data_IF_126106024829
#
_entry.id   IF_126106024829
#
_cell.length_a   1.000
_cell.length_b   1.000
_cell.length_c   1.000
_cell.angle_alpha   90.00
_cell.angle_beta   90.00
_cell.angle_gamma   90.00
#
_symmetry.space_group_name_H-M   'P 1'
#
loop_
_entity.id
_entity.type
_entity.pdbx_description
1 polymer ?
#
# COMPACT_ATOMS: atom_id res chain seq x y z
N UNK A 1 11.18 -55.27 9.22
CA UNK A 1 10.31 -54.30 9.40
C UNK A 1 10.94 -53.66 10.07
N UNK A 2 11.03 -52.05 9.50
CA UNK A 2 10.89 -51.03 8.99
C UNK A 2 10.17 -50.16 9.57
N UNK A 3 10.43 -49.91 10.96
CA UNK A 3 9.14 -48.93 11.57
C UNK A 3 8.71 -48.12 11.16
N UNK A 4 7.76 -47.67 10.11
CA UNK A 4 6.61 -46.73 9.42
C UNK A 4 7.49 -45.09 10.81
N UNK A 5 7.90 -44.20 9.98
CA UNK A 5 7.78 -42.95 10.78
C UNK A 5 6.71 -42.77 11.09
N UNK A 6 6.05 -42.44 11.99
CA UNK A 6 5.23 -41.68 12.79
C UNK A 6 5.42 -40.02 11.83
N UNK A 7 4.19 -39.72 11.19
CA UNK A 7 4.09 -38.44 10.41
C UNK A 7 4.52 -37.49 11.81
N UNK A 8 4.92 -36.52 11.60
CA UNK A 8 5.56 -35.33 12.60
C UNK A 8 3.87 -34.73 13.03
N UNK A 9 2.90 -34.85 12.07
CA UNK A 9 1.27 -34.25 12.65
C UNK A 9 0.85 -35.14 13.41
N UNK A 10 1.19 -36.57 13.62
CA UNK A 10 0.47 -37.40 14.87
C UNK A 10 1.43 -37.40 16.20
N UNK A 11 2.65 -36.55 15.97
CA UNK A 11 3.21 -36.50 17.28
C UNK A 11 2.66 -35.00 17.76
N UNK A 12 2.79 -34.32 17.20
CA UNK A 12 2.18 -32.80 17.21
C UNK A 12 0.65 -33.09 17.95
N UNK A 13 -0.03 -33.37 17.37
CA UNK A 13 -1.41 -33.98 18.01
C UNK A 13 -1.49 -34.27 19.42
N UNK A 14 -0.40 -35.17 19.89
CA UNK A 14 0.00 -36.15 20.98
C UNK A 14 0.66 -35.36 21.72
N UNK A 15 1.27 -33.92 21.82
CA UNK A 15 1.97 -32.81 22.20
C UNK A 15 0.80 -32.09 22.66
N UNK A 16 -0.12 -31.50 22.00
CA UNK A 16 -1.23 -30.84 22.62
C UNK A 16 -2.15 -31.70 23.47
N UNK A 17 -2.12 -33.07 23.16
CA UNK A 17 -2.65 -33.74 24.52
C UNK A 17 -2.14 -33.89 25.59
N UNK A 18 -0.90 -33.91 25.62
CA UNK A 18 0.13 -34.26 26.80
C UNK A 18 0.42 -32.83 27.50
N UNK A 19 0.32 -31.70 26.45
CA UNK A 19 0.45 -30.25 27.21
C UNK A 19 -1.29 -29.79 28.02
N UNK A 20 -2.29 -30.60 28.14
CA UNK A 20 -3.85 -30.35 28.70
C UNK A 20 -4.49 -28.99 27.59
N UNK A 21 -3.89 -29.20 26.41
CA UNK A 21 -4.26 -28.53 25.77
C UNK A 21 -5.86 -28.85 24.20
N UNK A 22 -6.23 -30.07 24.90
CA UNK A 22 -7.54 -30.61 24.20
C UNK A 22 -7.86 -32.25 25.29
N UNK A 23 -8.98 -31.26 25.38
CA UNK A 23 -10.39 -31.63 25.94
C UNK A 23 -10.65 -31.93 27.48
N UNK A 24 -11.26 -31.18 28.11
CA UNK A 24 -12.40 -31.31 29.24
C UNK A 24 -13.49 -31.59 28.77
N UNK A 25 -14.15 -32.90 29.52
CA UNK A 25 -15.22 -33.64 28.94
C UNK A 25 -16.25 -32.43 29.12
N UNK A 26 -16.55 -31.70 27.98
CA UNK A 26 -18.00 -30.32 28.70
C UNK A 26 -17.21 -29.59 27.70
N UNK A 27 -17.76 -29.54 26.41
CA UNK A 27 -18.12 -28.11 25.60
C UNK A 27 -17.77 -26.70 25.64
N UNK A 28 -16.63 -26.25 26.69
CA UNK A 28 -15.96 -25.36 26.49
C UNK A 28 -14.77 -25.19 25.29
N UNK A 29 -14.50 -23.92 24.27
CA UNK A 29 -13.57 -23.49 23.50
C UNK A 29 -12.80 -23.09 24.62
N UNK A 30 -11.32 -23.63 24.84
CA UNK A 30 -10.02 -23.48 25.68
C UNK A 30 -9.32 -22.19 24.77
N UNK A 31 -9.25 -20.63 25.15
CA UNK A 31 -8.10 -19.73 24.61
C UNK A 31 -6.73 -20.40 24.78
N UNK A 32 -5.80 -20.60 23.72
CA UNK A 32 -4.85 -21.73 24.65
C UNK A 32 -3.91 -20.52 25.15
N UNK A 33 -3.38 -20.23 26.49
CA UNK A 33 -2.91 -19.38 27.53
C UNK A 33 -1.38 -19.86 26.78
N UNK A 34 -0.95 -18.01 26.87
CA UNK A 34 0.80 -18.01 26.70
C UNK A 34 1.59 -19.15 27.03
N UNK A 35 1.44 -19.65 28.40
CA UNK A 35 2.64 -20.94 28.89
C UNK A 35 2.13 -22.03 28.17
N UNK A 36 1.07 -22.03 27.91
CA UNK A 36 0.78 -23.44 27.09
C UNK A 36 1.05 -23.22 25.19
N UNK A 37 1.12 -21.94 24.91
CA UNK A 37 1.49 -22.03 23.04
C UNK A 37 3.12 -21.84 23.46
N UNK A 38 3.98 -21.61 24.16
CA UNK A 38 5.53 -21.82 24.54
C UNK A 38 5.76 -23.48 24.89
N UNK A 39 4.65 -24.03 25.18
CA UNK A 39 5.08 -25.50 25.82
C UNK A 39 5.11 -25.94 24.45
N UNK A 40 3.69 -25.96 23.67
CA UNK A 40 3.97 -26.85 22.81
C UNK A 40 5.05 -26.34 21.49
N UNK A 41 5.42 -24.96 21.20
CA UNK A 41 6.24 -24.65 21.15
C UNK A 41 7.72 -25.16 21.14
N UNK A 42 8.21 -24.91 22.00
CA UNK A 42 9.41 -25.65 22.68
C UNK A 42 9.81 -27.60 22.44
N UNK A 43 8.59 -27.92 22.46
CA UNK A 43 8.42 -29.24 22.32
C UNK A 43 8.07 -30.01 20.62
N UNK A 44 7.47 -29.08 19.85
CA UNK A 44 7.71 -28.98 18.45
C UNK A 44 9.25 -28.94 18.09
N UNK A 45 9.86 -27.93 18.58
CA UNK A 45 11.32 -27.62 18.31
C UNK A 45 11.91 -28.86 18.34
N UNK A 46 11.67 -29.25 19.29
CA UNK A 46 12.64 -30.40 19.75
C UNK A 46 13.03 -31.70 19.04
N UNK A 47 11.54 -32.17 17.78
CA UNK A 47 11.68 -32.78 17.06
C UNK A 47 11.98 -32.79 15.66
N UNK A 48 12.43 -31.70 15.59
CA UNK A 48 12.53 -31.16 13.80
C UNK A 48 13.98 -31.66 13.38
N UNK A 49 13.56 -32.04 11.77
CA UNK A 49 14.97 -31.66 11.35
C UNK A 49 15.17 -30.26 10.54
N UNK A 50 16.69 -30.07 10.67
CA UNK A 50 17.20 -29.01 10.31
C UNK A 50 16.10 -27.94 9.73
N UNK A 51 15.41 -28.55 8.14
CA UNK A 51 15.26 -27.90 7.56
C UNK A 51 13.46 -27.32 7.87
N UNK A 52 12.84 -28.06 8.78
CA UNK A 52 11.82 -27.82 9.63
C UNK A 52 11.81 -26.97 10.76
N UNK A 53 12.67 -27.14 11.53
CA UNK A 53 13.76 -26.03 12.51
C UNK A 53 13.57 -24.33 12.18
N UNK A 54 14.11 -24.27 10.82
CA UNK A 54 14.09 -23.08 10.33
C UNK A 54 12.61 -22.18 9.79
N UNK A 55 11.81 -23.12 9.34
CA UNK A 55 10.88 -22.93 9.13
C UNK A 55 9.34 -22.48 10.60
N UNK A 56 9.66 -23.20 11.21
CA UNK A 56 9.58 -23.49 12.40
C UNK A 56 9.58 -22.03 13.17
N UNK A 57 11.08 -21.70 13.27
CA UNK A 57 11.20 -20.57 13.99
C UNK A 57 10.83 -19.19 13.35
N UNK A 58 10.99 -19.16 12.40
CA UNK A 58 10.28 -18.39 11.57
C UNK A 58 8.47 -18.19 11.56
N UNK A 59 7.81 -19.32 11.85
CA UNK A 59 6.61 -19.04 12.48
C UNK A 59 6.36 -18.73 13.64
N UNK A 60 7.42 -18.83 14.57
CA UNK A 60 7.23 -18.39 16.14
C UNK A 60 7.63 -17.40 16.34
N UNK A 61 8.78 -16.31 15.67
CA UNK A 61 9.31 -15.02 15.59
C UNK A 61 8.33 -14.57 15.28
N UNK A 62 7.01 -14.66 13.81
CA UNK A 62 5.93 -14.06 13.34
C UNK A 62 4.79 -14.23 14.03
N UNK A 63 4.28 -15.25 15.07
CA UNK A 63 3.20 -14.75 15.77
C UNK A 63 3.36 -13.84 16.92
N UNK A 64 4.85 -14.07 17.68
CA UNK A 64 5.33 -13.24 18.29
C UNK A 64 6.21 -12.30 18.09
N UNK A 65 6.23 -11.74 17.03
CA UNK A 65 6.96 -10.15 16.62
C UNK A 65 5.87 -9.21 17.38
N UNK A 66 6.89 -8.78 18.60
CA UNK A 66 6.25 -7.65 19.37
C UNK A 66 6.77 -7.42 21.05
N UNK A 67 6.61 -7.44 21.50
CA UNK A 67 5.94 -7.54 22.97
C UNK A 67 4.41 -8.99 23.00
N UNK A 68 5.17 -9.75 23.70
CA UNK A 68 3.88 -10.57 23.80
C UNK A 68 2.98 -10.13 24.85
N UNK A 69 1.92 -9.47 24.27
CA UNK A 69 1.13 -9.02 25.54
C UNK A 69 -0.04 -10.16 25.12
N UNK A 70 -0.85 -10.36 26.03
CA UNK A 70 -1.90 -11.35 26.54
C UNK A 70 -2.99 -11.13 25.45
N UNK A 71 -3.16 -9.87 24.63
CA UNK A 71 -3.68 -9.97 23.57
C UNK A 71 -3.47 -10.83 22.37
N UNK A 72 -2.29 -11.19 22.05
CA UNK A 72 -1.67 -11.84 20.97
C UNK A 72 -2.54 -13.46 21.35
N UNK A 73 -3.03 -13.67 22.41
CA UNK A 73 -3.16 -15.11 22.71
C UNK A 73 -4.39 -15.34 22.78
N UNK A 74 -5.75 -14.22 23.07
CA UNK A 74 -6.90 -13.71 23.35
C UNK A 74 -8.09 -14.57 22.89
N UNK A 75 -7.75 -14.40 21.56
CA UNK A 75 -8.44 -15.23 20.53
C UNK A 75 -8.37 -16.86 19.97
N UNK A 76 -6.82 -16.78 19.85
CA UNK A 76 -5.86 -17.69 18.87
C UNK A 76 -6.95 -19.33 20.28
N UNK A 77 -7.17 -19.94 19.36
CA UNK A 77 -7.68 -21.50 19.74
C UNK A 77 -6.43 -22.70 19.91
N UNK A 78 -6.59 -23.62 20.46
CA UNK A 78 -5.99 -24.23 20.24
C UNK A 78 -5.66 -25.35 19.24
N UNK A 79 -6.96 -25.17 18.60
CA UNK A 79 -6.83 -26.29 17.20
C UNK A 79 -6.27 -25.41 16.35
N UNK A 80 -6.97 -24.13 16.52
CA UNK A 80 -6.61 -23.03 15.19
C UNK A 80 -4.43 -22.83 14.87
N UNK A 81 -4.24 -22.76 16.07
CA UNK A 81 -3.06 -22.47 16.34
C UNK A 81 -2.36 -24.32 15.66
N UNK A 82 -2.70 -24.94 16.15
CA UNK A 82 -2.20 -26.82 15.75
C UNK A 82 -2.60 -26.79 14.14
N UNK A 83 -3.94 -26.06 13.75
CA UNK A 83 -4.13 -26.26 12.40
C UNK A 83 -3.15 -25.39 11.98
N UNK A 84 -2.99 -23.98 12.08
CA UNK A 84 -1.71 -23.01 11.20
C UNK A 84 0.05 -23.67 11.55
N UNK A 85 0.36 -24.32 12.43
CA UNK A 85 1.73 -25.01 12.78
C UNK A 85 1.64 -26.06 12.01
N UNK A 86 0.97 -26.95 11.60
CA UNK A 86 0.50 -28.07 11.23
C UNK A 86 0.58 -27.95 9.49
N UNK A 87 -0.41 -26.83 9.44
CA UNK A 87 0.06 -26.02 7.71
C UNK A 87 1.35 -25.88 7.27
N UNK A 88 2.13 -25.30 8.17
CA UNK A 88 2.95 -24.43 7.94
C UNK A 88 4.31 -25.63 8.16
N UNK A 89 4.15 -26.64 8.92
CA UNK A 89 5.48 -27.88 8.40
C UNK A 89 5.08 -28.86 7.48
N UNK A 90 3.66 -28.58 7.00
CA UNK A 90 3.54 -29.75 5.59
C UNK A 90 4.04 -28.91 4.60
N UNK A 91 3.71 -27.54 4.50
CA UNK A 91 4.23 -26.91 3.29
C UNK A 91 5.62 -26.46 2.63
N UNK A 92 5.34 -26.90 1.01
CA UNK A 92 6.74 -26.66 0.58
C UNK A 92 7.53 -25.62 0.38
N UNK A 93 6.51 -24.42 0.22
CA UNK A 93 7.01 -23.00 0.12
C UNK A 93 7.96 -22.83 1.54
N UNK A 94 8.97 -22.21 1.66
CA UNK A 94 9.55 -21.82 2.82
C UNK A 94 9.24 -20.41 3.23
N UNK A 95 9.19 -19.59 1.71
CA UNK A 95 8.65 -18.51 2.28
C UNK A 95 7.39 -18.05 2.55
N UNK A 96 6.15 -18.99 3.02
CA UNK A 96 5.18 -18.55 3.54
C UNK A 96 4.86 -18.59 4.88
N UNK A 97 6.00 -19.52 5.88
CA UNK A 97 5.68 -19.57 7.32
C UNK A 97 5.83 -18.40 8.08
N UNK A 98 6.28 -17.28 7.55
CA UNK A 98 6.12 -16.18 8.24
C UNK A 98 4.49 -15.53 8.15
N UNK A 99 3.66 -15.78 7.44
CA UNK A 99 2.02 -15.80 6.79
C UNK A 99 1.62 -16.73 7.72
N UNK A 100 1.62 -17.91 7.85
CA UNK A 100 1.19 -18.80 9.22
C UNK A 100 1.22 -17.98 10.26
N UNK A 101 2.19 -17.92 10.67
CA UNK A 101 3.06 -17.11 12.19
C UNK A 101 1.65 -15.66 12.17
N UNK A 102 2.01 -14.50 11.08
CA UNK A 102 1.46 -13.95 11.03
C UNK A 102 -0.08 -13.80 11.64
N UNK A 103 -1.17 -14.71 10.45
CA UNK A 103 -2.18 -15.18 10.08
C UNK A 103 -2.52 -15.16 12.01
N UNK A 104 -1.47 -16.60 12.72
CA UNK A 104 -1.83 -17.18 13.98
C UNK A 104 -2.38 -16.02 14.81
N UNK A 105 -1.05 -15.05 14.90
CA UNK A 105 -0.95 -13.53 15.68
C UNK A 105 -2.72 -12.61 15.48
N UNK A 106 -3.03 -12.55 13.72
CA UNK A 106 -3.88 -11.44 14.02
C UNK A 106 -5.16 -12.41 14.59
N UNK A 107 -5.46 -13.58 14.31
CA UNK A 107 -6.27 -14.33 14.90
C UNK A 107 -6.48 -14.31 16.47
N UNK A 108 -5.24 -14.42 16.93
CA UNK A 108 -5.27 -14.07 18.73
C UNK A 108 -5.34 -12.69 18.79
N UNK A 109 -5.03 -11.43 18.16
CA UNK A 109 -5.85 -9.87 18.82
C UNK A 109 -6.89 -10.17 18.10
N UNK A 110 -7.91 -11.07 17.47
CA UNK A 110 -9.30 -10.81 17.27
C UNK A 110 -9.62 -10.15 15.94
N UNK A 111 -8.34 -9.77 15.10
CA UNK A 111 -8.68 -9.08 13.98
C UNK A 111 -9.00 -10.08 12.95
N UNK A 112 -9.56 -10.84 12.95
CA UNK A 112 -9.88 -12.41 12.19
C UNK A 112 -11.08 -13.15 13.09
N UNK A 113 -11.98 -11.94 12.56
CA UNK A 113 -13.80 -13.14 13.04
C UNK A 113 -13.90 -14.86 12.70
N UNK A 114 -14.83 -15.08 13.49
CA UNK A 114 -14.99 -16.81 13.68
C UNK A 114 -15.27 -17.30 12.16
N UNK A 115 -15.80 -16.53 11.46
CA UNK A 115 -16.77 -17.18 10.52
C UNK A 115 -15.97 -17.30 9.08
N UNK A 116 -14.60 -16.25 8.87
CA UNK A 116 -13.62 -15.97 8.24
C UNK A 116 -12.63 -16.95 8.43
N UNK A 117 -12.28 -16.98 9.74
CA UNK A 117 -11.17 -17.38 10.57
C UNK A 117 -10.74 -19.12 9.82
N UNK A 118 -11.79 -20.46 10.06
CA UNK A 118 -11.35 -21.54 9.16
C UNK A 118 -10.83 -21.37 7.85
N UNK A 119 -11.95 -20.71 6.96
CA UNK A 119 -11.68 -20.57 5.40
C UNK A 119 -10.50 -19.70 5.37
N UNK A 120 -9.44 -18.70 6.07
CA UNK A 120 -8.51 -18.03 5.91
C UNK A 120 -7.12 -19.49 6.29
N UNK A 121 -7.69 -19.62 7.36
CA UNK A 121 -6.13 -21.00 7.59
C UNK A 121 -6.41 -22.29 6.56
N UNK A 122 -7.81 -22.55 5.84
CA UNK A 122 -7.62 -23.32 4.56
C UNK A 122 -6.70 -22.75 3.31
N UNK A 123 -7.54 -21.46 3.33
CA UNK A 123 -7.20 -20.85 2.01
C UNK A 123 -5.54 -20.51 2.09
N UNK A 124 -4.99 -20.04 2.89
CA UNK A 124 -3.35 -19.71 3.77
C UNK A 124 -2.71 -21.45 2.90
N UNK A 125 -3.46 -22.41 3.69
CA UNK A 125 -2.52 -23.79 3.24
C UNK A 125 -2.44 -24.18 1.60
N UNK A 126 -3.60 -23.55 0.95
CA UNK A 126 -3.96 -23.86 -0.57
C UNK A 126 -3.29 -22.88 -1.72
N UNK A 127 -3.35 -21.73 -1.75
CA UNK A 127 -2.20 -20.50 -2.05
C UNK A 127 -1.03 -20.42 -2.19
N UNK A 128 -0.13 -20.37 -3.18
CA UNK A 128 0.78 -19.90 -3.31
C UNK A 128 1.79 -18.69 -2.38
N UNK A 129 2.98 -19.04 -2.56
CA UNK A 129 3.52 -17.58 -2.25
C UNK A 129 3.13 -16.30 -3.22
N UNK A 130 3.28 -16.45 -4.43
CA UNK A 130 3.17 -15.53 -6.04
C UNK A 130 1.83 -15.62 -5.87
N UNK A 131 1.02 -16.70 -5.44
CA UNK A 131 -0.66 -15.99 -5.17
C UNK A 131 -0.79 -14.86 -4.02
N UNK A 132 -0.66 -14.96 -3.15
CA UNK A 132 -0.14 -14.17 -1.75
C UNK A 132 0.07 -12.75 -2.45
N UNK A 133 1.22 -12.63 -2.95
CA UNK A 133 2.08 -11.55 -3.90
C UNK A 133 1.12 -10.91 -4.72
N UNK A 134 0.19 -11.75 -5.80
CA UNK A 134 -0.69 -11.17 -6.30
C UNK A 134 -1.65 -10.52 -5.55
N UNK A 135 -2.07 -11.21 -4.49
CA UNK A 135 -3.44 -10.37 -3.98
C UNK A 135 -2.87 -9.40 -2.74
N UNK A 136 -1.29 -9.20 -2.70
CA UNK A 136 -1.23 -8.20 -1.94
C UNK A 136 -0.76 -6.40 -2.92
N UNK A 137 -0.68 -7.15 -4.23
CA UNK A 137 -0.63 -6.12 -5.07
C UNK A 137 -1.92 -5.66 -5.45
N UNK A 138 -2.50 -6.49 -5.26
CA UNK A 138 -4.39 -5.83 -5.98
C UNK A 138 -4.76 -5.08 -4.72
N UNK A 139 -4.27 -5.80 -3.00
CA UNK A 139 -4.68 -5.11 -2.25
C UNK A 139 -4.03 -3.41 -1.84
N UNK A 140 -2.92 -3.17 -2.15
CA UNK A 140 -2.18 -2.10 -2.27
C UNK A 140 -3.22 -1.17 -3.66
N UNK A 141 -3.29 -1.84 -4.56
CA UNK A 141 -4.13 -1.09 -5.83
C UNK A 141 -4.98 -0.54 -5.56
N UNK A 142 -5.92 -1.15 -4.31
CA UNK A 142 -7.22 -0.88 -4.01
C UNK A 142 -7.12 0.33 -2.81
N UNK A 143 -6.18 0.46 -2.15
CA UNK A 143 -6.21 0.84 -1.56
C UNK A 143 -5.28 2.62 -1.30
N UNK A 144 -4.28 2.76 -2.24
CA UNK A 144 -3.50 3.53 -3.03
C UNK A 144 -3.44 4.20 -3.97
N UNK A 145 -3.54 5.06 -4.79
CA UNK A 145 -3.76 6.29 -5.84
C UNK A 145 -2.35 5.55 -6.35
N UNK A 146 -2.29 4.67 -7.39
CA UNK A 146 -0.81 4.41 -7.86
C UNK A 146 -0.56 5.25 -9.22
N UNK A 147 0.85 5.60 -9.32
CA UNK A 147 1.37 6.29 -10.46
C UNK A 147 1.47 4.96 -11.35
N UNK A 148 0.95 5.14 -12.42
CA UNK A 148 1.32 3.82 -13.78
C UNK A 148 2.68 4.68 -14.21
N UNK A 149 3.17 3.68 -15.19
CA UNK A 149 4.65 3.87 -16.15
C UNK A 149 4.30 4.72 -16.48
N UNK A 150 3.17 5.27 -17.41
CA UNK A 150 2.57 6.10 -18.56
C UNK A 150 1.36 7.05 -18.21
N UNK A 151 1.13 8.46 -18.13
CA UNK A 151 0.34 8.83 -18.55
C UNK A 151 -0.41 9.15 -17.07
N UNK A 152 -1.78 10.31 -16.66
CA UNK A 152 -1.88 11.04 -15.30
C UNK A 152 -3.11 9.49 -14.81
N UNK A 153 -3.36 8.37 -15.32
CA UNK A 153 -4.16 7.46 -15.13
C UNK A 153 -3.79 6.79 -13.16
N UNK A 154 -4.92 6.20 -13.32
CA UNK A 154 -4.45 5.27 -12.05
C UNK A 154 -4.21 3.52 -12.72
N UNK A 155 -3.57 2.95 -11.77
CA UNK A 155 -3.12 1.59 -11.72
C UNK A 155 -4.81 1.03 -11.32
N UNK A 156 -4.80 0.11 -12.05
CA UNK A 156 -6.11 -0.74 -11.68
C UNK A 156 -5.34 -2.40 -10.48
N UNK A 157 -6.98 -2.36 -10.33
CA UNK A 157 -6.17 -3.61 -9.03
C UNK A 157 -5.54 -5.15 -9.55
N UNK A 158 -6.24 -5.02 -10.72
CA UNK A 158 -5.82 -6.60 -11.57
C UNK A 158 -5.15 -5.90 -13.04
N UNK A 159 -5.24 -4.55 -13.46
CA UNK A 159 -3.70 -4.57 -14.37
C UNK A 159 -2.47 -4.36 -13.62
N UNK A 160 -2.17 -4.46 -12.39
CA UNK A 160 -0.89 -4.19 -11.82
C UNK A 160 -0.47 -5.85 -11.58
N UNK A 161 -1.28 -6.78 -12.11
CA UNK A 161 -0.94 -7.97 -11.57
C UNK A 161 0.00 -8.71 -13.10
N UNK A 162 0.10 -7.75 -14.34
CA UNK A 162 0.59 -8.05 -15.64
C UNK A 162 0.36 -9.69 -16.25
N UNK A 163 -1.02 -10.06 -16.09
CA UNK A 163 -1.38 -11.44 -16.62
C UNK A 163 -0.93 -11.82 -17.97
N UNK A 164 0.17 -11.72 -18.48
CA UNK A 164 0.64 -11.73 -19.45
C UNK A 164 1.24 -13.34 -19.82
N UNK A 165 1.77 -13.90 -18.61
CA UNK A 165 1.95 -14.95 -19.34
C UNK A 165 1.34 -16.33 -18.49
N UNK A 166 0.84 -17.13 -19.73
CA UNK A 166 -0.50 -18.30 -19.33
C UNK A 166 -0.06 -18.88 -17.79
N UNK A 167 1.03 -18.93 -17.36
CA UNK A 167 1.17 -19.39 -16.03
C UNK A 167 0.57 -18.68 -14.75
N UNK A 168 0.39 -17.40 -14.80
CA UNK A 168 0.39 -15.91 -13.93
C UNK A 168 -1.63 -16.24 -14.47
N UNK A 169 -1.65 -16.17 -15.31
CA UNK A 169 -3.09 -16.76 -15.87
C UNK A 169 -3.72 -17.58 -14.51
N UNK A 170 -3.19 -18.73 -14.79
CA UNK A 170 -3.85 -19.90 -14.15
C UNK A 170 -3.68 -19.30 -12.61
N UNK A 171 -2.79 -18.94 -12.25
CA UNK A 171 -2.71 -18.47 -10.71
C UNK A 171 -3.86 -17.59 -10.54
N UNK A 172 -4.47 -16.28 -11.50
CA UNK A 172 -5.15 -16.09 -10.72
C UNK A 172 -6.52 -16.41 -11.65
N UNK A 173 -6.67 -17.46 -11.95
CA UNK A 173 -8.04 -17.85 -12.46
C UNK A 173 -8.28 -19.01 -11.15
N UNK A 174 -7.37 -19.47 -10.52
CA UNK A 174 -7.20 -20.01 -9.32
C UNK A 174 -7.96 -19.38 -7.81
N UNK A 175 -7.40 -18.13 -8.02
CA UNK A 175 -7.95 -17.17 -7.02
C UNK A 175 -9.51 -16.51 -7.02
N UNK A 176 -9.51 -16.63 -8.49
CA UNK A 176 -11.07 -16.50 -8.37
C UNK A 176 -12.01 -17.78 -8.51
N UNK A 177 -11.26 -18.51 -8.26
CA UNK A 177 -12.08 -19.66 -8.41
C UNK A 177 -12.29 -20.14 -6.65
N UNK A 178 -11.75 -19.42 -6.06
CA UNK A 178 -11.62 -19.63 -4.49
C UNK A 178 -12.36 -18.60 -3.67
N UNK A 179 -12.57 -18.01 -4.62
CA UNK A 179 -13.62 -16.51 -4.29
C UNK A 179 -12.88 -15.48 -3.71
N UNK A 180 -11.55 -15.40 -3.96
CA UNK A 180 -10.79 -13.84 -3.74
C UNK A 180 -10.87 -13.00 -4.49
N UNK A 181 -11.60 -12.93 -6.06
CA UNK A 181 -12.17 -11.94 -6.92
C UNK A 181 -13.09 -12.28 -7.00
N UNK A 182 -13.77 -11.45 -6.86
CA UNK A 182 -15.53 -11.02 -7.78
C UNK A 182 -15.58 -10.08 -8.93
N UNK A 183 -16.01 -9.82 -10.04
CA UNK A 183 -15.83 -8.94 -11.11
C UNK A 183 -14.82 -8.67 -10.86
N UNK A 184 -13.48 -8.83 -11.13
CA UNK A 184 -12.07 -8.31 -10.78
C UNK A 184 -11.83 -7.73 -9.67
N UNK A 185 -12.26 -7.38 -8.58
CA UNK A 185 -12.16 -6.95 -7.28
C UNK A 185 -12.19 -7.88 -6.09
N UNK A 186 -11.18 -7.39 -5.47
CA UNK A 186 -10.89 -8.24 -4.15
C UNK A 186 -12.47 -8.54 -3.52
N UNK A 187 -12.16 -9.47 -2.80
CA UNK A 187 -13.55 -9.82 -1.77
C UNK A 187 -12.72 -9.14 -0.71
N UNK A 188 -13.67 -9.25 0.78
CA UNK A 188 -13.60 -8.33 1.67
C UNK A 188 -12.35 -9.87 2.54
N UNK A 189 -12.75 -10.82 2.05
CA UNK A 189 -12.01 -12.13 2.69
C UNK A 189 -10.87 -12.32 2.38
N UNK A 190 -10.23 -11.89 1.18
CA UNK A 190 -9.06 -11.63 0.38
C UNK A 190 -8.72 -10.52 0.93
N UNK A 191 -9.23 -9.26 1.09
CA UNK A 191 -8.80 -8.06 2.16
C UNK A 191 -8.46 -8.87 3.41
N UNK A 192 -9.41 -9.13 4.18
CA UNK A 192 -8.40 -9.87 5.72
C UNK A 192 -7.69 -10.45 5.60
N UNK A 193 -7.06 -11.39 4.98
CA UNK A 193 -6.43 -12.52 4.62
C UNK A 193 -5.13 -11.78 4.34
N UNK A 194 -4.87 -10.80 3.60
CA UNK A 194 -3.74 -10.01 2.97
C UNK A 194 -3.50 -9.00 4.25
N UNK A 195 -4.49 -8.30 4.94
CA UNK A 195 -4.14 -7.55 6.15
C UNK A 195 -3.43 -8.54 7.33
N UNK A 196 -4.10 -9.78 7.30
CA UNK A 196 -3.42 -10.50 8.45
C UNK A 196 -2.09 -11.07 8.27
N UNK A 197 -1.84 -11.43 7.00
CA UNK A 197 -0.39 -12.18 6.57
C UNK A 197 0.94 -10.70 6.14
N UNK A 198 0.14 -9.89 6.29
CA UNK A 198 1.24 -9.05 5.42
C UNK A 198 1.12 -7.16 7.03
N UNK A 199 2.33 -7.05 6.98
CA UNK A 199 2.41 -5.55 8.06
C UNK A 199 2.19 -4.67 7.03
N UNK A 200 2.20 -3.75 7.72
CA UNK A 200 1.78 -1.96 7.14
C UNK A 200 3.54 -1.36 6.91
N UNK A 201 4.21 -1.77 6.83
CA UNK A 201 5.61 -1.60 6.24
C UNK A 201 5.01 -2.66 4.54
N UNK A 202 5.05 -3.79 4.74
CA UNK A 202 4.97 -4.23 3.47
C UNK A 202 3.65 -3.95 2.56
N UNK A 203 2.39 -3.69 3.08
CA UNK A 203 1.37 -3.04 2.03
C UNK A 203 1.34 -1.73 1.46
N UNK A 204 2.83 -1.29 1.99
CA UNK A 204 3.24 0.10 1.56
C UNK A 204 3.07 0.17 -0.41
N UNK A 205 3.04 1.11 -1.23
CA UNK A 205 3.45 1.49 -2.72
C UNK A 205 4.73 0.82 -3.05
N UNK A 206 5.89 1.30 -1.71
CA UNK A 206 7.00 1.06 -2.52
C UNK A 206 7.42 -0.28 -2.09
N UNK A 207 6.84 -1.23 -1.04
CA UNK A 207 7.03 -2.20 -0.53
C UNK A 207 6.65 -3.25 -1.62
N UNK A 208 5.85 -2.88 -3.03
CA UNK A 208 6.11 -3.42 -4.38
C UNK A 208 6.59 -3.14 -5.34
N UNK A 209 7.58 -1.83 -5.38
CA UNK A 209 7.87 -1.55 -5.97
C UNK A 209 7.30 -0.39 -7.29
N UNK A 210 6.24 -0.09 -6.24
CA UNK A 210 5.37 1.64 -6.77
C UNK A 210 5.57 2.39 -6.07
N UNK A 211 4.67 3.69 -7.05
CA UNK A 211 4.99 4.80 -6.05
C UNK A 211 3.52 5.81 -5.95
N UNK A 212 2.88 5.88 -4.65
CA UNK A 212 1.50 6.61 -5.08
C UNK A 212 1.49 7.75 -5.65
N UNK A 213 0.41 8.44 -6.36
CA UNK A 213 0.63 9.64 -6.68
C UNK A 213 0.20 10.74 -5.28
N UNK A 214 0.78 11.74 -5.44
CA UNK A 214 0.29 13.30 -4.34
C UNK A 214 -1.28 13.06 -4.56
N UNK A 215 -1.46 12.94 -3.20
CA UNK A 215 -3.24 13.14 -3.02
C UNK A 215 -3.81 14.35 -3.67
N UNK A 216 -2.97 15.60 -3.87
CA UNK A 216 -3.56 16.48 -4.16
C UNK A 216 -3.09 16.51 -6.38
N UNK A 217 -3.74 17.84 -6.86
CA UNK A 217 -3.59 17.58 -8.21
C UNK A 217 -2.74 19.09 -8.10
N UNK A 218 -1.88 19.60 -8.55
CA UNK A 218 -1.28 20.86 -9.32
C UNK A 218 -2.03 21.28 -10.50
N UNK A 219 -2.74 23.35 -10.84
CA UNK A 219 -2.82 23.19 -11.21
C UNK A 219 -1.80 24.45 -12.02
N UNK A 220 -1.53 24.06 -12.98
CA UNK A 220 -0.58 24.88 -13.78
C UNK A 220 -1.63 25.81 -14.74
N UNK A 221 -1.32 27.22 -14.56
CA UNK A 221 -1.99 28.24 -15.15
C UNK A 221 -1.07 29.24 -16.20
N UNK A 222 -1.43 29.52 -17.38
CA UNK A 222 -0.73 30.43 -18.36
C UNK A 222 -1.07 31.44 -19.14
N UNK A 223 -0.05 32.24 -19.41
CA UNK A 223 -0.87 33.57 -20.00
C UNK A 223 -0.65 33.34 -21.70
N UNK A 224 0.44 32.62 -22.04
CA UNK A 224 1.10 32.78 -23.61
C UNK A 224 1.94 31.00 -23.83
N UNK A 225 2.33 31.22 -24.91
CA UNK A 225 2.82 30.09 -25.54
C UNK A 225 3.97 29.69 -24.76
N UNK A 226 4.29 29.57 -23.86
CA UNK A 226 5.26 28.86 -22.81
C UNK A 226 5.03 27.20 -22.93
N UNK A 227 4.55 26.91 -23.51
CA UNK A 227 4.38 25.38 -23.93
C UNK A 227 5.78 24.41 -23.69
N UNK A 228 6.79 24.89 -24.16
CA UNK A 228 7.97 23.81 -23.36
C UNK A 228 8.27 24.00 -22.25
N UNK A 229 7.81 25.67 -21.57
CA UNK A 229 8.33 25.34 -19.70
C UNK A 229 6.83 25.00 -19.77
N UNK A 230 6.04 24.53 -19.69
CA UNK A 230 4.41 23.79 -18.99
C UNK A 230 4.76 22.56 -19.46
N UNK A 231 5.51 21.92 -20.31
CA UNK A 231 5.69 20.72 -20.59
C UNK A 231 7.22 20.24 -19.63
N UNK A 232 8.08 20.65 -19.29
CA UNK A 232 9.39 20.58 -18.55
C UNK A 232 8.26 20.36 -16.97
N UNK A 233 7.56 21.72 -17.08
CA UNK A 233 7.07 21.39 -15.49
C UNK A 233 5.99 19.96 -15.46
N UNK A 234 5.51 19.64 -16.73
CA UNK A 234 4.76 18.73 -15.88
C UNK A 234 5.32 17.32 -16.07
N UNK A 235 6.52 16.89 -16.82
CA UNK A 235 7.71 15.71 -16.50
C UNK A 235 7.96 16.25 -15.36
N UNK A 236 8.91 17.35 -14.92
CA UNK A 236 9.12 18.09 -13.02
C UNK A 236 8.04 16.98 -12.51
N UNK A 237 6.77 17.64 -12.43
CA UNK A 237 5.72 17.07 -11.57
C UNK A 237 5.62 15.45 -11.46
N UNK A 238 5.44 15.23 -12.87
CA UNK A 238 5.51 13.75 -13.19
C UNK A 238 6.49 12.55 -12.52
N UNK A 239 7.91 12.99 -12.39
CA UNK A 239 8.89 12.60 -11.43
C UNK A 239 8.88 12.41 -10.21
N UNK A 240 8.20 13.74 -9.20
CA UNK A 240 8.03 13.41 -8.38
C UNK A 240 6.71 12.96 -8.01
N UNK A 241 5.81 12.32 -8.27
CA UNK A 241 4.45 11.66 -7.95
C UNK A 241 3.59 12.59 -8.16
N UNK A 242 3.47 13.48 -8.80
CA UNK A 242 2.61 15.04 -8.90
C UNK A 242 1.40 14.90 -9.87
N UNK A 243 0.45 14.69 -9.99
CA UNK A 243 -0.85 14.94 -10.71
C UNK A 243 -0.71 16.35 -11.36
N UNK A 244 -0.69 16.82 -12.52
CA UNK A 244 -0.95 18.25 -13.44
C UNK A 244 -2.25 18.74 -13.63
N UNK A 245 -2.67 19.14 -13.69
CA UNK A 245 -4.19 20.22 -15.09
C UNK A 245 -3.17 20.98 -15.53
N UNK A 246 -3.25 21.38 -16.85
CA UNK A 246 -2.95 22.54 -17.61
C UNK A 246 -3.81 23.67 -17.82
N UNK A 247 -4.24 24.61 -17.48
CA UNK A 247 -5.28 25.76 -18.34
C UNK A 247 -4.41 27.04 -19.26
N UNK A 248 -4.81 27.54 -20.03
CA UNK A 248 -5.10 29.09 -20.67
C UNK A 248 -5.13 30.00 -19.81
N UNK A 249 -4.86 30.92 -19.49
CA UNK A 249 -5.82 32.06 -18.84
C UNK A 249 -6.93 32.40 -20.08
N UNK A 250 -6.56 32.53 -21.31
CA UNK A 250 -7.61 32.96 -22.26
C UNK A 250 -8.89 31.83 -21.87
N UNK A 251 -8.90 30.89 -21.11
CA UNK A 251 -10.02 30.19 -20.77
C UNK A 251 -10.87 30.78 -19.99
N UNK A 252 -10.46 31.40 -18.81
CA UNK A 252 -10.75 31.38 -17.25
C UNK A 252 -12.19 32.06 -16.81
N UNK A 253 -12.86 32.90 -18.02
CA UNK A 253 -13.73 33.25 -17.96
C UNK A 253 -14.66 32.48 -18.50
N UNK A 254 -14.81 31.08 -18.99
CA UNK A 254 -15.54 30.37 -19.63
C UNK A 254 -16.28 29.99 -17.94
N UNK A 255 -17.67 29.62 -18.25
CA UNK A 255 -18.07 29.12 -16.61
C UNK A 255 -18.45 27.55 -16.50
N UNK A 256 -18.12 27.14 -17.75
CA UNK A 256 -17.56 25.86 -17.62
C UNK A 256 -16.47 24.65 -16.38
N UNK A 257 -15.91 25.86 -16.76
CA UNK A 257 -14.12 25.42 -15.98
C UNK A 257 -14.24 24.63 -14.80
N UNK A 258 -14.19 23.40 -14.28
CA UNK A 258 -14.18 22.99 -13.45
C UNK A 258 -13.31 23.44 -11.90
N UNK A 259 -13.50 23.63 -11.02
CA UNK A 259 -13.20 23.89 -9.89
C UNK A 259 -11.48 23.89 -9.81
N UNK A 260 -10.45 25.39 -9.50
CA UNK A 260 -8.70 24.81 -10.13
C UNK A 260 -8.45 24.62 -8.70
N UNK A 261 -7.90 23.56 -8.72
CA UNK A 261 -6.98 22.70 -7.95
C UNK A 261 -5.98 23.68 -7.20
N UNK A 262 -5.57 23.20 -6.16
CA UNK A 262 -4.59 23.61 -4.91
C UNK A 262 -3.56 22.50 -4.75
N UNK A 263 -2.45 22.47 -4.99
CA UNK A 263 -1.90 24.22 -5.38
C UNK A 263 -2.07 24.35 -6.96
N UNK A 264 -1.19 25.81 -7.04
CA UNK A 264 -1.84 26.40 -8.39
C UNK A 264 -0.11 27.07 -8.60
N UNK A 265 0.21 26.76 -9.77
CA UNK A 265 1.61 27.45 -10.80
C UNK A 265 0.67 28.05 -11.70
N UNK A 266 1.52 29.63 -11.26
CA UNK A 266 0.64 30.53 -12.44
C UNK A 266 2.10 30.81 -13.43
N UNK A 267 1.93 30.47 -14.37
CA UNK A 267 3.08 30.78 -15.57
C UNK A 267 3.07 32.59 -16.03
N UNK A 268 3.70 33.21 -16.12
CA UNK A 268 3.14 34.36 -16.51
C UNK A 268 5.13 35.00 -17.51
N UNK A 269 4.11 34.64 -18.61
CA UNK A 269 4.81 35.06 -19.62
C UNK A 269 4.89 36.30 -20.78
N UNK A 270 3.60 36.77 -20.56
CA UNK A 270 3.69 37.90 -21.24
C UNK A 270 4.47 39.14 -20.77
N UNK A 271 5.24 39.97 -22.40
CA UNK A 271 6.07 41.13 -21.62
C UNK A 271 5.34 42.31 -20.88
N UNK A 272 4.02 42.29 -21.80
CA UNK A 272 2.72 43.03 -20.95
C UNK A 272 2.54 42.92 -19.42
N UNK A 273 1.99 44.14 -19.03
CA UNK A 273 1.16 43.56 -17.77
C UNK A 273 0.01 42.69 -17.53
N UNK A 274 -0.02 42.03 -16.37
CA UNK A 274 -0.96 41.08 -16.29
C UNK A 274 -2.34 41.42 -16.55
N UNK A 275 -2.93 42.03 -17.28
CA UNK A 275 -4.67 42.53 -17.00
C UNK A 275 -5.46 41.56 -16.43
N UNK A 276 -5.29 40.08 -16.86
CA UNK A 276 -5.96 39.03 -16.29
C UNK A 276 -6.11 38.82 -14.47
N UNK A 277 -5.31 39.52 -13.96
CA UNK A 277 -5.09 38.83 -12.72
C UNK A 277 -6.04 39.10 -11.54
N UNK A 278 -7.09 40.10 -11.83
CA UNK A 278 -8.19 40.02 -11.19
C UNK A 278 -9.76 39.16 -11.82
N UNK A 279 -9.95 39.03 -13.07
CA UNK A 279 -10.53 37.96 -13.13
C UNK A 279 -10.04 36.93 -12.68
N UNK A 280 -8.99 36.27 -12.54
CA UNK A 280 -8.08 34.81 -11.86
C UNK A 280 -8.48 35.25 -10.11
N UNK A 281 -8.42 36.16 -9.62
CA UNK A 281 -8.24 36.65 -8.25
C UNK A 281 -9.72 36.04 -7.92
N UNK A 282 -11.10 36.59 -9.31
CA UNK A 282 -12.47 36.19 -8.94
C UNK A 282 -12.61 34.96 -8.85
N UNK A 283 -11.98 34.00 -9.57
CA UNK A 283 -12.50 32.73 -9.81
C UNK A 283 -11.74 31.92 -8.85
N UNK A 284 -10.63 32.12 -8.66
CA UNK A 284 -9.82 31.46 -7.07
C UNK A 284 -10.60 31.41 -5.99
N UNK A 285 -10.75 30.22 -5.47
CA UNK A 285 -11.30 30.31 -3.79
C UNK A 285 -10.18 30.78 -2.75
N UNK A 286 -9.16 30.68 -2.79
CA UNK A 286 -8.02 30.91 -2.40
C UNK A 286 -6.79 31.70 -3.09
N UNK A 287 -6.26 32.83 -2.85
CA UNK A 287 -5.20 33.90 -3.42
C UNK A 287 -3.81 33.01 -3.26
N UNK A 288 -3.27 31.67 -2.59
CA UNK A 288 -2.65 31.12 -2.67
C UNK A 288 -1.98 30.71 -3.98
N UNK A 289 -1.47 31.21 -4.89
CA UNK A 289 -0.69 30.96 -6.04
C UNK A 289 0.85 30.85 -6.10
N UNK A 290 1.45 30.13 -6.24
CA UNK A 290 3.05 30.28 -6.80
C UNK A 290 3.22 31.23 -8.22
N UNK A 291 3.44 32.33 -8.28
CA UNK A 291 3.51 33.09 -9.57
C UNK A 291 5.10 32.82 -10.11
N UNK A 292 5.36 32.74 -11.06
CA UNK A 292 6.66 32.60 -12.33
C UNK A 292 6.74 33.33 -13.25
N UNK A 293 7.38 34.17 -13.19
CA UNK A 293 7.59 35.10 -14.06
C UNK A 293 8.88 35.30 -14.81
N UNK A 294 8.12 35.59 -16.27
CA UNK A 294 9.44 35.30 -16.84
C UNK A 294 10.00 36.46 -17.40
N UNK A 295 9.24 38.06 -16.76
CA UNK A 295 9.62 38.86 -17.01
C UNK A 295 9.13 40.03 -15.56
N UNK A 296 10.09 41.25 -15.07
CA UNK A 296 9.29 41.43 -13.80
C UNK A 296 8.09 42.23 -14.16
N UNK A 297 7.44 41.54 -13.16
CA UNK A 297 5.91 41.62 -13.19
C UNK A 297 5.85 41.89 -11.35
N UNK A 298 6.92 41.98 -10.52
CA UNK A 298 6.46 42.01 -9.42
C UNK A 298 5.53 42.55 -8.30
N UNK A 299 5.41 43.87 -9.04
CA UNK A 299 4.70 45.10 -8.58
C UNK A 299 3.28 45.23 -8.79
N UNK A 300 2.83 44.53 -10.49
CA UNK A 300 1.93 44.24 -10.09
C UNK A 300 1.10 43.02 -10.20
N UNK A 301 1.96 41.92 -10.01
CA UNK A 301 1.26 41.08 -9.05
C UNK A 301 1.09 40.99 -7.64
N UNK A 302 1.95 41.54 -6.99
CA UNK A 302 1.39 42.24 -5.19
C UNK A 302 0.75 43.01 -5.02
N UNK A 303 -0.11 44.24 -6.35
CA UNK A 303 -1.35 44.95 -5.89
C UNK A 303 -2.48 43.90 -5.90
N UNK A 304 -2.56 42.87 -6.83
CA UNK A 304 -3.72 41.59 -6.50
C UNK A 304 -3.97 40.67 -5.82
N UNK A 305 -2.67 40.50 -5.82
CA UNK A 305 -2.46 39.17 -5.07
C UNK A 305 -0.78 39.12 -3.52
N UNK A 306 -1.07 40.28 -2.49
CA UNK A 306 -0.01 40.67 -1.58
C UNK A 306 0.81 39.38 -1.10
N UNK A 307 0.03 38.36 -0.97
CA UNK A 307 0.46 37.06 -0.10
C UNK A 307 1.35 36.07 -0.52
N UNK A 308 0.76 35.94 -2.29
CA UNK A 308 1.63 35.14 -3.12
C UNK A 308 2.65 35.25 -2.84
N UNK A 309 3.63 33.91 -3.14
CA UNK A 309 4.85 33.74 -3.85
C UNK A 309 5.05 33.61 -4.96
N UNK A 310 6.13 34.49 -5.62
CA UNK A 310 6.56 34.94 -6.75
C UNK A 310 8.23 34.81 -6.73
N UNK A 311 8.35 33.76 -8.21
CA UNK A 311 9.80 33.23 -8.66
C UNK A 311 9.96 34.33 -10.03
N UNK A 312 10.68 35.44 -9.62
CA UNK A 312 10.80 36.08 -10.84
C UNK A 312 12.36 35.04 -11.35
N UNK A 313 12.40 35.01 -12.57
CA UNK A 313 12.94 34.12 -13.17
C UNK A 313 13.32 34.98 -14.92
N UNK A 314 13.65 35.49 -14.89
CA UNK A 314 14.57 36.39 -15.99
C UNK A 314 15.80 35.69 -16.08
N UNK A 315 15.75 35.60 -17.48
CA UNK A 315 17.02 34.96 -17.76
C UNK A 315 17.43 33.78 -17.46
N UNK A 316 16.51 33.02 -16.51
CA UNK A 316 16.70 31.47 -16.32
C UNK A 316 16.35 30.35 -17.51
N UNK A 317 17.16 29.61 -17.39
CA UNK A 317 16.55 28.61 -18.30
C UNK A 317 15.62 27.73 -17.72
N UNK A 318 15.13 27.07 -18.55
CA UNK A 318 13.59 26.07 -17.76
C UNK A 318 14.07 25.18 -17.13
N UNK A 319 15.32 24.46 -17.19
CA UNK A 319 15.63 23.67 -15.93
C UNK A 319 15.36 23.96 -14.31
N UNK A 320 15.97 25.15 -14.43
CA UNK A 320 16.27 26.03 -13.40
C UNK A 320 15.08 26.51 -13.03
N UNK A 321 13.98 26.69 -13.42
CA UNK A 321 13.06 27.40 -13.38
C UNK A 321 12.08 25.95 -13.01
N UNK A 322 11.97 25.16 -13.70
CA UNK A 322 11.18 23.68 -12.99
C UNK A 322 11.60 23.04 -11.79
N UNK A 323 13.10 23.35 -11.28
CA UNK A 323 13.93 22.63 -10.41
C UNK A 323 12.85 23.76 -9.26
N UNK A 324 13.33 24.98 -9.82
CA UNK A 324 12.62 26.37 -8.45
C UNK A 324 11.45 26.01 -8.28
N UNK A 325 10.45 25.70 -9.36
CA UNK A 325 8.88 25.57 -9.15
C UNK A 325 8.50 24.04 -8.32
N UNK A 326 9.29 23.00 -8.79
CA UNK A 326 8.73 21.68 -7.89
C UNK A 326 9.21 21.72 -6.62
N UNK A 327 10.23 21.96 -6.46
CA UNK A 327 10.96 22.46 -5.17
C UNK A 327 10.31 22.81 -4.09
N UNK A 328 9.53 24.15 -4.54
CA UNK A 328 8.79 25.30 -4.09
C UNK A 328 7.57 24.45 -3.39
N UNK A 329 6.95 23.97 -4.44
CA UNK A 329 5.76 22.94 -4.39
C UNK A 329 5.64 21.95 -3.35
N UNK A 330 6.67 21.13 -3.28
CA UNK A 330 7.20 20.21 -2.38
C UNK A 330 7.22 20.60 -0.96
N UNK A 331 7.85 21.53 -0.84
CA UNK A 331 8.55 22.12 0.11
C UNK A 331 7.16 22.61 1.24
N UNK A 332 6.40 23.33 0.50
CA UNK A 332 4.92 24.16 1.01
C UNK A 332 3.96 23.23 1.21
N UNK A 333 4.15 21.61 0.62
CA UNK A 333 3.02 20.33 0.81
C UNK A 333 3.63 19.37 1.62
N UNK A 334 5.02 19.76 2.36
CA UNK A 334 5.63 18.88 3.00
C UNK A 334 6.42 16.93 2.44
N UNK A 335 6.31 17.18 1.26
CA UNK A 335 6.79 16.55 0.32
C UNK A 335 8.13 16.45 0.10
N UNK A 336 8.88 17.43 0.75
CA UNK A 336 10.28 16.90 1.14
C UNK A 336 10.53 15.84 2.41
N UNK A 337 10.74 14.81 1.38
CA UNK A 337 11.69 13.74 2.43
C UNK A 337 12.83 14.10 3.20
N UNK A 338 12.69 14.61 4.95
CA UNK A 338 13.90 14.73 5.48
C UNK A 338 14.78 13.65 5.32
N UNK A 339 15.77 14.13 4.52
CA UNK A 339 16.90 13.45 4.24
C UNK A 339 17.40 11.94 5.30
#
# INVERSE_FOLDING_TARGET
>A
MTKDAEHPLTELISIAAKAGIGMLPGGGLLTASYEGLQLLSKQAAAQMERRSEKRYQEFIQSVFAGEVTPEVTEHLTADDYTALLSGCMADMENEKAKYYGRLAAAIGRGEVQGKSRRFLIITLSQVSDEQLQMLRRSYVATRFDLKPSQGNGHVDPVEILHLSHPVQKHEYDELVSRLMYVDKKLTKLAEELVRACFTTEELKPSAIGYVAWFPKLVDIIFDTNQFTLVESLIDGFWLEAIRTSNRSVAVIDRSAIANFASPRVMVVGSEAAPEYLIELKARLKNNDVLFVCLHDHVLHIQADYPDSTIINAEGWSIPQITEAVVNHVKATNGLLEVA
#
